data_IF_776025223195
#
_entry.id   IF_776025223195
#
_cell.length_a   1.000
_cell.length_b   1.000
_cell.length_c   1.000
_cell.angle_alpha   90.00
_cell.angle_beta   90.00
_cell.angle_gamma   90.00
#
_symmetry.space_group_name_H-M   'P 1'
#
loop_
_entity.id
_entity.type
_entity.pdbx_description
1 polymer ?
#
# COMPACT_ATOMS: atom_id res chain seq x y z
N UNK A 1 -8.03 10.26 -1.22
CA UNK A 1 -7.36 11.38 -1.52
C UNK A 1 -5.54 11.11 -1.64
N UNK A 2 -5.13 10.31 -1.39
CA UNK A 2 -3.42 10.42 -1.93
C UNK A 2 -3.60 9.43 -2.96
N UNK A 3 -4.43 8.89 -3.78
CA UNK A 3 -4.02 8.29 -5.16
C UNK A 3 -3.74 9.41 -6.17
N UNK A 4 -4.13 10.59 -6.21
CA UNK A 4 -4.10 11.49 -7.41
C UNK A 4 -2.74 12.37 -7.02
N UNK A 5 -1.80 11.92 -7.52
CA UNK A 5 -0.83 12.15 -8.19
C UNK A 5 -0.96 13.63 -9.07
N UNK A 6 -0.84 14.47 -7.89
CA UNK A 6 -1.23 16.11 -8.45
C UNK A 6 -0.01 16.61 -8.46
N UNK A 7 1.08 16.19 -7.95
CA UNK A 7 2.23 16.51 -7.40
C UNK A 7 3.49 16.50 -8.65
N UNK A 8 3.31 16.10 -10.02
CA UNK A 8 4.28 15.47 -10.97
C UNK A 8 4.22 16.87 -11.68
N UNK A 9 5.02 17.85 -11.63
CA UNK A 9 4.98 18.76 -13.04
C UNK A 9 5.43 18.11 -14.07
N UNK A 10 4.61 18.95 -15.08
CA UNK A 10 4.76 18.26 -16.67
C UNK A 10 6.35 18.50 -17.30
N UNK A 11 7.31 19.43 -16.12
CA UNK A 11 8.65 18.99 -16.29
C UNK A 11 9.45 17.90 -15.83
N UNK A 12 8.42 17.20 -15.27
CA UNK A 12 9.47 15.77 -14.93
C UNK A 12 8.66 14.87 -16.00
N UNK A 13 7.58 14.78 -15.87
CA UNK A 13 7.16 14.22 -17.23
C UNK A 13 7.48 14.14 -18.16
N UNK A 14 8.37 15.27 -18.82
CA UNK A 14 8.52 15.62 -19.66
C UNK A 14 10.32 15.03 -19.44
N UNK A 15 10.84 15.21 -18.86
CA UNK A 15 11.87 13.97 -18.14
C UNK A 15 11.70 12.63 -18.38
N UNK A 16 10.68 11.90 -18.06
CA UNK A 16 10.56 10.72 -18.34
C UNK A 16 9.43 10.15 -19.36
N UNK A 17 9.77 10.82 -20.56
CA UNK A 17 8.70 10.91 -21.54
C UNK A 17 9.00 10.11 -22.62
N UNK A 18 10.14 9.18 -22.69
CA UNK A 18 10.03 7.95 -23.27
C UNK A 18 9.54 6.78 -22.94
N UNK A 19 8.46 6.06 -23.65
CA UNK A 19 8.25 5.18 -23.28
C UNK A 19 6.28 5.46 -22.52
N UNK A 20 6.35 6.73 -22.53
CA UNK A 20 4.95 7.17 -22.14
C UNK A 20 4.20 7.76 -23.11
N UNK A 21 2.73 6.53 -23.03
CA UNK A 21 1.35 7.35 -23.80
C UNK A 21 0.49 8.41 -23.22
N UNK A 22 0.82 9.86 -23.21
CA UNK A 22 -0.28 10.58 -22.48
C UNK A 22 -1.68 10.79 -22.87
N UNK A 23 -2.48 11.14 -22.53
CA UNK A 23 -4.04 11.41 -22.82
C UNK A 23 -4.20 12.52 -21.95
N UNK A 24 -4.97 13.40 -22.80
CA UNK A 24 -5.58 14.40 -22.24
C UNK A 24 -6.56 14.73 -20.97
N UNK A 25 -7.01 13.58 -20.38
CA UNK A 25 -8.04 12.89 -19.59
C UNK A 25 -9.32 13.92 -19.81
N UNK A 26 -10.32 13.82 -18.71
CA UNK A 26 -11.63 13.58 -19.17
C UNK A 26 -11.96 15.16 -19.20
N UNK A 27 -12.99 15.65 -18.72
CA UNK A 27 -13.75 17.07 -18.66
C UNK A 27 -12.90 17.75 -17.36
N UNK A 28 -12.06 17.05 -16.48
CA UNK A 28 -11.35 17.97 -15.20
C UNK A 28 -9.70 17.46 -15.79
N UNK A 29 -10.07 17.49 -17.02
CA UNK A 29 -8.32 17.18 -18.00
C UNK A 29 -8.13 19.19 -18.55
N UNK A 30 -6.54 19.57 -18.40
CA UNK A 30 -6.62 20.56 -18.83
C UNK A 30 -7.04 21.38 -20.54
N UNK A 31 -7.41 20.35 -21.17
CA UNK A 31 -7.30 20.47 -22.35
C UNK A 31 -8.75 20.62 -22.66
N UNK A 32 -9.71 20.05 -22.04
CA UNK A 32 -11.15 20.21 -21.15
C UNK A 32 -11.35 21.38 -21.41
N UNK A 33 -10.58 21.77 -20.34
CA UNK A 33 -11.41 22.89 -19.23
C UNK A 33 -10.68 24.32 -19.88
N UNK A 34 -9.38 24.02 -20.50
CA UNK A 34 -8.99 25.13 -21.52
C UNK A 34 -10.04 25.93 -22.72
N UNK A 35 -10.90 24.71 -23.49
CA UNK A 35 -11.84 24.67 -24.09
C UNK A 35 -13.36 25.59 -23.17
N UNK A 36 -13.38 24.65 -22.67
CA UNK A 36 -14.49 25.13 -21.53
C UNK A 36 -14.34 26.60 -21.01
N UNK A 37 -13.47 27.18 -20.71
CA UNK A 37 -12.98 28.23 -20.39
C UNK A 37 -12.46 29.35 -21.62
N UNK A 38 -13.08 29.10 -22.25
CA UNK A 38 -12.54 29.76 -23.71
C UNK A 38 -11.52 30.47 -24.33
N UNK A 39 -9.96 29.31 -23.59
CA UNK A 39 -8.59 29.97 -23.38
C UNK A 39 -8.58 30.41 -25.07
N UNK A 40 -7.42 31.02 -25.37
CA UNK A 40 -6.80 31.58 -26.68
C UNK A 40 -6.70 30.40 -27.15
N UNK A 41 -6.43 30.57 -28.53
CA UNK A 41 -6.23 29.21 -29.40
C UNK A 41 -4.89 28.63 -29.26
N UNK A 42 -3.44 29.63 -28.94
CA UNK A 42 -2.50 30.09 -28.68
C UNK A 42 -2.36 29.15 -27.51
N UNK A 43 -3.30 29.22 -26.46
CA UNK A 43 -2.68 28.40 -24.91
C UNK A 43 -3.77 26.81 -25.22
N UNK A 44 -4.80 26.54 -26.21
CA UNK A 44 -4.92 25.04 -26.74
C UNK A 44 -4.38 24.75 -27.28
N UNK A 45 -3.87 25.67 -28.02
CA UNK A 45 -2.99 24.35 -29.14
C UNK A 45 -1.57 24.07 -28.33
N UNK A 46 -0.86 25.25 -27.09
CA UNK A 46 -0.02 24.15 -26.30
C UNK A 46 -0.08 23.16 -25.46
N UNK A 47 -1.35 23.12 -24.98
CA UNK A 47 -1.55 22.16 -24.26
C UNK A 47 -2.15 21.00 -24.81
N UNK A 48 -2.54 21.03 -26.15
CA UNK A 48 -2.63 19.55 -27.29
C UNK A 48 -1.55 19.29 -27.62
N UNK A 49 -0.47 19.91 -27.79
CA UNK A 49 0.67 19.55 -28.60
C UNK A 49 1.31 18.78 -27.14
N UNK A 50 0.95 18.54 -26.06
CA UNK A 50 2.24 18.27 -24.61
C UNK A 50 1.03 16.79 -24.90
N UNK A 51 0.05 16.09 -25.20
CA UNK A 51 -0.56 14.76 -25.65
C UNK A 51 -0.31 13.77 -26.15
N UNK A 52 -0.56 12.81 -26.26
CA UNK A 52 -0.33 12.14 -27.41
C UNK A 52 -1.59 11.79 -27.68
N UNK A 53 -2.71 11.60 -27.47
CA UNK A 53 -4.17 11.04 -27.61
C UNK A 53 -5.01 12.24 -27.06
N UNK A 54 -6.27 12.43 -27.20
CA UNK A 54 -7.37 13.61 -26.53
C UNK A 54 -8.21 12.20 -26.48
N UNK A 55 -9.28 12.80 -25.18
CA UNK A 55 -10.34 11.90 -24.79
C UNK A 55 -11.36 12.68 -24.63
N UNK A 56 -12.93 11.94 -25.14
CA UNK A 56 -13.94 12.27 -25.40
C UNK A 56 -14.79 11.61 -24.14
N UNK A 57 -15.86 11.84 -23.66
CA UNK A 57 -16.89 10.82 -23.33
C UNK A 57 -18.40 11.04 -23.47
N UNK A 58 -19.30 10.01 -23.35
CA UNK A 58 -20.67 10.26 -23.52
C UNK A 58 -21.17 11.53 -22.79
N UNK A 59 -22.21 12.42 -23.25
CA UNK A 59 -22.27 13.68 -23.15
C UNK A 59 -23.40 13.93 -21.63
N UNK A 60 -23.63 12.15 -21.55
CA UNK A 60 -24.47 11.84 -20.05
C UNK A 60 -23.23 12.31 -18.96
N UNK A 61 -21.94 11.87 -19.28
CA UNK A 61 -21.12 12.14 -18.11
C UNK A 61 -21.14 13.58 -17.47
N UNK A 62 -21.02 14.66 -18.63
CA UNK A 62 -20.89 15.68 -18.36
C UNK A 62 -22.62 16.57 -18.05
N UNK A 63 -23.56 15.68 -18.03
CA UNK A 63 -24.68 16.53 -17.85
C UNK A 63 -24.86 17.38 -17.04
N UNK A 64 -24.28 17.19 -16.11
CA UNK A 64 -24.22 17.83 -15.11
C UNK A 64 -23.79 19.50 -14.53
N UNK A 65 -22.93 19.90 -15.99
CA UNK A 65 -22.68 21.18 -16.64
C UNK A 65 -23.98 21.76 -17.05
N UNK A 66 -24.43 21.14 -17.75
CA UNK A 66 -26.27 22.24 -18.23
C UNK A 66 -27.15 22.65 -16.80
N UNK A 67 -26.73 22.28 -15.50
CA UNK A 67 -27.90 21.62 -14.76
C UNK A 67 -27.19 22.82 -13.63
N UNK A 68 -25.51 23.54 -14.08
CA UNK A 68 -25.52 24.25 -12.67
C UNK A 68 -24.64 25.54 -13.05
N UNK A 69 -25.33 26.46 -12.36
CA UNK A 69 -25.18 28.07 -12.96
C UNK A 69 -23.70 28.15 -13.12
N UNK A 70 -22.42 27.16 -12.46
CA UNK A 70 -21.24 27.41 -12.26
C UNK A 70 -20.56 27.37 -13.67
N UNK A 71 -21.00 26.78 -14.51
CA UNK A 71 -21.06 26.64 -16.19
C UNK A 71 -21.92 27.56 -16.87
N UNK A 72 -21.97 28.86 -17.09
CA UNK A 72 -23.47 29.95 -17.43
C UNK A 72 -23.24 29.76 -18.96
N UNK A 73 -21.94 29.21 -19.63
CA UNK A 73 -21.76 28.91 -20.89
C UNK A 73 -22.51 27.75 -21.65
N UNK A 74 -22.40 26.50 -20.79
CA UNK A 74 -23.29 25.22 -21.13
C UNK A 74 -25.05 25.50 -20.93
N UNK A 75 -25.82 25.45 -21.95
CA UNK A 75 -26.99 25.24 -21.41
C UNK A 75 -27.71 24.64 -22.01
N UNK A 76 -26.81 23.41 -23.30
CA UNK A 76 -27.74 22.41 -23.97
C UNK A 76 -26.76 21.30 -23.91
N UNK A 77 -27.19 20.01 -24.50
CA UNK A 77 -26.31 18.62 -25.13
C UNK A 77 -26.08 19.34 -26.10
N UNK A 78 -26.01 20.26 -26.90
CA UNK A 78 -25.28 20.87 -28.48
C UNK A 78 -24.32 21.48 -27.62
N UNK A 79 -23.99 22.07 -26.74
CA UNK A 79 -23.01 23.02 -26.15
C UNK A 79 -21.84 22.26 -26.00
N UNK A 80 -22.05 20.50 -25.07
CA UNK A 80 -21.22 19.37 -24.73
C UNK A 80 -20.51 19.04 -25.74
N UNK A 81 -21.89 18.74 -27.14
CA UNK A 81 -21.09 18.23 -28.40
C UNK A 81 -19.83 19.39 -29.19
N UNK A 82 -20.54 20.67 -28.94
CA UNK A 82 -19.79 21.36 -29.57
C UNK A 82 -17.88 21.48 -28.85
N UNK A 83 -17.65 21.03 -27.76
CA UNK A 83 -16.69 20.60 -27.15
C UNK A 83 -16.25 19.73 -27.18
N UNK A 84 -16.60 18.58 -27.60
CA UNK A 84 -16.33 17.37 -28.07
C UNK A 84 -15.92 17.70 -29.72
N UNK A 85 -16.47 18.13 -30.58
CA UNK A 85 -16.62 18.54 -31.77
C UNK A 85 -15.00 19.07 -31.96
N UNK A 86 -14.82 20.15 -30.92
CA UNK A 86 -13.22 20.87 -31.31
C UNK A 86 -12.43 20.34 -30.40
N UNK A 87 -12.63 18.99 -29.76
CA UNK A 87 -11.29 18.40 -29.39
C UNK A 87 -11.13 17.32 -30.39
N UNK A 88 -11.93 17.36 -31.44
CA UNK A 88 -11.68 15.68 -32.23
C UNK A 88 -11.45 16.75 -33.82
N UNK A 89 -11.64 18.07 -33.96
CA UNK A 89 -10.79 19.04 -34.46
C UNK A 89 -9.54 18.93 -34.18
N UNK A 90 -9.02 19.23 -32.89
CA UNK A 90 -8.03 19.25 -32.79
C UNK A 90 -6.56 17.91 -33.03
N UNK A 91 -7.87 17.17 -33.13
CA UNK A 91 -6.94 15.42 -32.75
C UNK A 91 -6.56 15.94 -35.00
N UNK A 92 -7.66 16.40 -35.61
CA UNK A 92 -7.34 16.21 -36.90
C UNK A 92 -6.01 16.79 -37.13
N UNK A 93 -6.22 18.43 -36.51
CA UNK A 93 -5.36 19.66 -36.66
C UNK A 93 -3.90 19.10 -36.37
N UNK A 94 -3.40 18.29 -35.00
CA UNK A 94 -2.36 18.01 -34.52
C UNK A 94 -2.17 16.39 -35.15
N UNK A 95 -2.43 16.12 -35.69
CA UNK A 95 -2.75 14.47 -36.53
C UNK A 95 -2.38 13.45 -35.01
N UNK A 96 -3.52 13.80 -34.27
CA UNK A 96 -3.11 12.90 -33.11
C UNK A 96 -4.56 12.25 -32.84
N UNK A 97 -4.74 10.62 -32.35
CA UNK A 97 -5.76 9.85 -31.95
C UNK A 97 -6.95 10.94 -30.97
N UNK A 98 -8.13 11.00 -31.38
CA UNK A 98 -9.15 10.95 -30.14
C UNK A 98 -9.96 9.70 -30.17
N UNK A 99 -9.93 9.53 -28.78
CA UNK A 99 -10.48 7.96 -28.33
C UNK A 99 -11.85 8.57 -26.94
N UNK A 100 -13.04 7.91 -27.73
CA UNK A 100 -14.41 7.60 -26.80
C UNK A 100 -13.66 6.85 -25.70
N UNK A 101 -13.87 7.51 -23.89
CA UNK A 101 -13.80 6.53 -23.34
C UNK A 101 -15.19 6.33 -22.21
N UNK A 102 -16.12 5.61 -21.84
CA UNK A 102 -16.63 5.53 -21.21
C UNK A 102 -16.98 6.19 -19.58
N UNK A 103 -15.44 6.14 -18.99
CA UNK A 103 -15.64 6.42 -17.61
C UNK A 103 -16.61 5.45 -16.42
N UNK A 104 -16.26 4.47 -16.88
CA UNK A 104 -17.09 3.07 -16.17
C UNK A 104 -16.55 3.04 -14.34
N UNK A 105 -17.90 3.10 -13.74
CA UNK A 105 -18.27 3.14 -12.36
C UNK A 105 -19.13 1.95 -11.61
N UNK A 106 -19.81 1.21 -12.32
CA UNK A 106 -20.87 0.77 -12.09
C UNK A 106 -21.04 0.00 -13.27
N UNK A 107 -21.41 -1.40 -13.30
CA UNK A 107 -22.05 -2.50 -14.61
C UNK A 107 -23.44 -2.09 -14.98
N UNK A 108 -24.27 -1.78 -14.19
CA UNK A 108 -25.68 -1.83 -14.98
C UNK A 108 -26.44 -0.21 -14.62
N UNK A 109 -26.90 -0.16 -15.56
CA UNK A 109 -27.77 1.35 -14.79
C UNK A 109 -28.18 1.63 -13.80
N UNK A 110 -29.22 0.00 -13.39
CA UNK A 110 -29.24 0.53 -12.03
C UNK A 110 -28.47 0.47 -10.70
N UNK A 111 -26.93 -0.12 -10.98
CA UNK A 111 -26.09 0.09 -9.99
C UNK A 111 -25.54 1.90 -9.19
N UNK A 112 -26.16 2.37 -10.12
CA UNK A 112 -26.17 4.11 -9.50
C UNK A 112 -26.23 3.96 -8.24
N UNK A 113 -26.92 3.25 -7.86
CA UNK A 113 -27.65 3.37 -6.06
C UNK A 113 -26.27 2.86 -5.29
N UNK A 114 -25.87 2.03 -5.52
CA UNK A 114 -24.50 1.06 -4.67
C UNK A 114 -23.31 2.23 -4.90
N UNK A 115 -22.94 2.95 -6.07
CA UNK A 115 -22.53 4.05 -5.91
C UNK A 115 -22.48 5.25 -5.17
N UNK A 116 -23.72 5.63 -5.37
CA UNK A 116 -24.20 6.63 -4.30
C UNK A 116 -24.16 6.34 -2.84
N UNK A 117 -24.75 5.00 -2.47
CA UNK A 117 -24.62 4.84 -1.25
C UNK A 117 -23.38 4.61 -0.36
N UNK A 118 -21.85 4.58 -1.41
CA UNK A 118 -20.37 4.01 -0.94
C UNK A 118 -20.21 6.03 -1.08
N UNK A 119 -21.00 6.51 -1.97
CA UNK A 119 -20.19 8.03 -2.03
C UNK A 119 -20.48 8.78 -0.60
N UNK A 120 -21.81 8.40 -0.39
CA UNK A 120 -22.63 9.33 0.69
C UNK A 120 -22.06 8.85 2.39
N UNK A 121 -21.68 7.60 2.38
CA UNK A 121 -20.62 7.16 3.11
C UNK A 121 -19.23 7.48 3.37
N UNK A 122 -19.24 8.48 2.11
CA UNK A 122 -17.24 8.43 2.41
C UNK A 122 -17.54 10.71 2.20
N UNK A 123 -18.74 11.03 2.84
CA UNK A 123 -19.21 12.22 3.04
C UNK A 123 -19.05 12.58 1.55
N UNK A 124 -19.31 12.74 0.57
CA UNK A 124 -19.40 13.49 -0.53
C UNK A 124 -20.89 14.13 -0.96
N UNK A 125 -20.50 15.94 -0.91
CA UNK A 125 -21.68 16.29 -0.80
C UNK A 125 -22.63 16.64 -2.41
N UNK A 126 -22.25 15.62 -3.22
CA UNK A 126 -22.65 15.85 -4.78
C UNK A 126 -23.29 13.98 -4.80
N UNK A 127 -23.06 13.16 -3.55
CA UNK A 127 -23.53 11.74 -3.70
C UNK A 127 -25.13 11.24 -4.18
N UNK A 128 -25.92 12.24 -4.24
CA UNK A 128 -27.46 12.50 -4.89
C UNK A 128 -27.01 12.76 -6.22
N UNK A 129 -26.11 13.24 -7.10
CA UNK A 129 -26.39 13.59 -8.51
C UNK A 129 -25.37 12.80 -9.11
N UNK A 130 -25.68 11.71 -9.92
CA UNK A 130 -24.32 10.39 -9.89
C UNK A 130 -24.92 10.87 -11.40
N UNK A 131 -24.01 11.30 -12.17
CA UNK A 131 -23.87 10.55 -13.92
C UNK A 131 -23.76 9.27 -14.35
N UNK A 132 -24.29 8.94 -15.81
CA UNK A 132 -24.65 7.72 -16.27
C UNK A 132 -23.58 6.63 -16.27
N UNK A 133 -22.82 6.55 -15.52
CA UNK A 133 -21.32 5.93 -15.53
C UNK A 133 -21.39 4.51 -15.45
N UNK A 134 -22.32 3.78 -16.26
CA UNK A 134 -22.01 2.64 -16.38
C UNK A 134 -21.64 1.86 -17.66
N UNK A 135 -21.36 0.60 -18.08
CA UNK A 135 -20.77 0.20 -18.97
C UNK A 135 -21.61 -0.04 -20.14
N UNK A 136 -21.10 0.70 -20.80
CA UNK A 136 -21.72 0.92 -22.33
C UNK A 136 -21.24 -0.49 -23.42
N UNK A 137 -22.09 -0.95 -23.79
CA UNK A 137 -21.24 -1.54 -25.28
C UNK A 137 -21.08 -1.08 -26.01
N UNK A 138 -20.17 -1.31 -27.26
CA UNK A 138 -19.59 -0.52 -28.46
C UNK A 138 -20.88 -0.08 -29.22
N UNK A 139 -21.92 -1.07 -29.09
CA UNK A 139 -23.44 0.00 -29.71
C UNK A 139 -23.63 0.90 -29.12
N UNK A 140 -23.78 0.77 -28.09
CA UNK A 140 -24.24 2.12 -27.16
C UNK A 140 -23.24 3.24 -27.23
N UNK A 141 -21.83 2.93 -27.63
CA UNK A 141 -20.70 3.73 -27.33
C UNK A 141 -20.86 4.54 -28.99
N UNK A 142 -21.00 3.90 -29.98
CA UNK A 142 -21.14 4.68 -31.68
C UNK A 142 -22.83 5.03 -31.50
N UNK A 143 -23.82 4.75 -30.59
CA UNK A 143 -24.77 5.45 -30.45
C UNK A 143 -24.84 6.80 -29.67
N UNK A 144 -23.73 6.51 -28.68
CA UNK A 144 -23.74 7.94 -28.24
C UNK A 144 -23.00 9.30 -28.87
N UNK A 145 -21.62 8.65 -29.82
CA UNK A 145 -21.17 9.87 -30.63
C UNK A 145 -21.41 9.42 -32.01
N UNK A 146 -22.98 9.18 -32.32
CA UNK A 146 -23.85 9.41 -33.69
C UNK A 146 -23.48 10.92 -34.69
N UNK A 147 -23.58 11.50 -33.65
CA UNK A 147 -23.80 13.43 -33.66
C UNK A 147 -22.52 13.53 -34.54
N UNK A 148 -21.35 12.75 -34.51
CA UNK A 148 -19.84 13.32 -35.04
C UNK A 148 -20.01 12.48 -37.00
N UNK A 149 -21.18 12.12 -37.34
CA UNK A 149 -21.20 10.92 -38.19
C UNK A 149 -20.41 9.62 -38.12
N UNK A 150 -21.52 8.65 -38.47
CA UNK A 150 -20.79 7.16 -38.32
C UNK A 150 -19.47 6.43 -38.52
N UNK A 151 -18.93 7.39 -39.43
CA UNK A 151 -17.47 7.04 -39.38
C UNK A 151 -16.36 7.65 -38.79
N UNK A 152 -16.60 8.60 -38.59
CA UNK A 152 -15.61 9.66 -37.50
C UNK A 152 -16.19 8.70 -35.55
N UNK A 153 -17.64 8.22 -35.54
CA UNK A 153 -18.08 7.29 -33.90
C UNK A 153 -17.31 6.61 -34.38
N UNK A 154 -17.23 5.56 -35.47
CA UNK A 154 -16.28 4.52 -35.69
C UNK A 154 -14.71 4.51 -35.32
N UNK A 155 -14.60 5.34 -35.67
CA UNK A 155 -12.95 5.70 -35.52
C UNK A 155 -12.26 6.23 -34.38
N UNK A 156 -13.02 6.85 -33.32
CA UNK A 156 -13.04 7.15 -31.80
C UNK A 156 -13.35 6.53 -31.12
N UNK A 157 -14.63 5.19 -30.88
CA UNK A 157 -15.17 4.80 -30.20
C UNK A 157 -14.45 2.95 -30.31
N UNK A 158 -13.80 2.43 -31.75
CA UNK A 158 -13.47 1.37 -32.48
C UNK A 158 -11.81 1.58 -32.51
N UNK A 159 -11.80 2.37 -33.47
CA UNK A 159 -10.41 2.42 -34.13
C UNK A 159 -9.06 3.00 -33.57
N UNK A 160 -9.69 3.80 -33.04
CA UNK A 160 -8.53 4.58 -32.35
C UNK A 160 -7.99 3.84 -30.75
N UNK A 161 -9.23 3.49 -30.08
CA UNK A 161 -8.72 2.66 -29.04
C UNK A 161 -8.19 1.94 -28.85
N UNK A 162 -8.29 0.29 -30.01
CA UNK A 162 -7.22 0.26 -30.61
C UNK A 162 -6.20 -0.11 -30.75
N UNK A 163 -6.06 1.11 -31.66
CA UNK A 163 -4.39 1.26 -31.87
C UNK A 163 -3.86 2.02 -30.72
N UNK A 164 -4.36 2.77 -29.53
CA UNK A 164 -3.74 3.11 -28.71
C UNK A 164 -2.95 1.53 -27.74
N UNK A 165 -4.15 0.41 -27.72
CA UNK A 165 -3.83 -0.80 -27.05
C UNK A 165 -2.40 -1.16 -28.04
N UNK A 166 -2.82 -1.56 -28.89
CA UNK A 166 -1.44 -1.89 -29.83
C UNK A 166 -0.38 -1.33 -29.64
N UNK A 167 -0.04 -0.02 -29.50
CA UNK A 167 1.21 0.54 -28.94
C UNK A 167 1.16 -0.08 -27.44
N UNK A 168 0.78 -0.39 -26.47
CA UNK A 168 1.15 -0.30 -25.35
C UNK A 168 1.81 -1.55 -25.25
N UNK A 169 3.30 -2.15 -24.66
CA UNK A 169 3.69 -3.45 -24.45
C UNK A 169 3.53 -3.53 -23.25
N UNK A 170 3.88 -4.99 -23.21
CA UNK A 170 3.76 -6.06 -21.98
C UNK A 170 5.07 -5.30 -20.72
N UNK A 171 4.32 -4.60 -19.97
CA UNK A 171 5.34 -4.73 -18.80
C UNK A 171 4.74 -4.78 -17.50
N UNK A 172 5.63 -4.76 -16.60
CA UNK A 172 5.54 -4.50 -15.40
C UNK A 172 5.57 -3.69 -14.27
N UNK A 173 4.49 -3.31 -14.08
CA UNK A 173 4.31 -1.85 -13.43
C UNK A 173 5.00 -1.52 -12.25
N UNK A 174 5.31 -2.53 -11.28
CA UNK A 174 6.39 -2.80 -9.89
C UNK A 174 6.97 -4.09 -10.25
N UNK A 175 8.18 -3.52 -10.11
CA UNK A 175 9.44 -4.25 -9.93
C UNK A 175 9.23 -5.67 -9.19
N UNK A 176 9.05 -6.77 -9.79
CA UNK A 176 8.95 -8.10 -9.14
C UNK A 176 9.40 -8.55 -8.12
N UNK A 177 11.11 -7.72 -8.29
CA UNK A 177 12.02 -8.46 -7.33
C UNK A 177 11.72 -7.32 -6.06
N UNK A 178 11.86 -7.77 -4.82
CA UNK A 178 11.94 -7.33 -3.90
C UNK A 178 13.44 -6.28 -3.59
N UNK A 179 13.02 -5.44 -3.14
CA UNK A 179 14.31 -4.57 -3.42
C UNK A 179 14.41 -3.93 -1.51
N UNK A 180 15.04 -4.92 -0.43
CA UNK A 180 14.52 -4.32 0.74
C UNK A 180 16.44 -3.34 0.22
N UNK A 181 16.29 -2.66 1.99
CA UNK A 181 17.04 -1.53 1.67
C UNK A 181 18.60 -2.78 2.54
N UNK A 182 19.83 -1.86 2.35
CA UNK A 182 20.87 -2.13 2.38
C UNK A 182 21.58 -1.72 4.02
N UNK A 183 21.54 -2.63 4.75
CA UNK A 183 22.46 -2.30 6.19
C UNK A 183 23.21 -2.78 6.12
N UNK A 184 24.73 -2.36 6.28
CA UNK A 184 26.15 -2.85 6.61
C UNK A 184 26.11 -3.37 7.85
N UNK A 185 26.29 -4.99 7.64
CA UNK A 185 26.67 -5.67 9.21
C UNK A 185 25.51 -6.42 9.67
N UNK A 186 24.31 -6.19 9.15
CA UNK A 186 23.05 -6.06 9.89
C UNK A 186 23.05 -7.63 10.07
N UNK A 187 23.47 -8.56 9.42
CA UNK A 187 23.33 -10.06 10.17
C UNK A 187 24.43 -10.10 11.19
N UNK A 188 25.41 -9.96 11.58
CA UNK A 188 26.43 -9.94 12.52
C UNK A 188 25.69 -8.78 13.54
N UNK A 189 25.68 -7.89 13.58
CA UNK A 189 24.38 -6.79 13.79
C UNK A 189 23.57 -7.33 15.18
N UNK A 190 22.79 -7.92 14.19
CA UNK A 190 21.63 -8.58 15.15
C UNK A 190 21.79 -10.10 15.68
N UNK A 191 22.87 -10.51 15.45
CA UNK A 191 23.53 -11.86 16.33
C UNK A 191 24.20 -10.99 17.58
N UNK A 192 25.26 -10.27 17.53
CA UNK A 192 25.54 -9.44 18.45
C UNK A 192 24.64 -9.23 19.46
N UNK A 193 23.46 -8.20 19.38
CA UNK A 193 22.49 -8.09 20.04
C UNK A 193 21.99 -8.99 20.95
N UNK A 194 21.63 -9.90 20.03
CA UNK A 194 20.31 -10.96 20.89
C UNK A 194 21.50 -11.78 21.45
N UNK A 195 22.74 -12.31 21.78
CA UNK A 195 23.68 -13.05 22.42
C UNK A 195 23.98 -11.72 23.50
N UNK A 196 24.27 -10.85 23.47
CA UNK A 196 24.24 -9.95 24.73
C UNK A 196 23.57 -9.42 25.42
N UNK A 197 22.23 -9.79 24.66
CA UNK A 197 21.02 -9.70 25.81
C UNK A 197 20.33 -10.81 26.15
N UNK A 198 20.89 -11.97 25.47
CA UNK A 198 20.69 -13.77 25.78
C UNK A 198 21.56 -13.34 27.14
N UNK A 199 22.95 -13.84 27.02
CA UNK A 199 24.02 -13.36 27.93
C UNK A 199 23.68 -12.25 29.24
N UNK A 200 23.09 -11.63 29.23
CA UNK A 200 22.50 -10.60 30.40
C UNK A 200 21.74 -11.23 30.25
N UNK A 201 20.64 -11.32 30.76
CA UNK A 201 19.35 -12.74 31.15
C UNK A 201 20.27 -13.91 31.76
N UNK A 202 20.69 -14.76 30.79
CA UNK A 202 20.85 -16.28 31.19
C UNK A 202 22.35 -16.59 31.21
N UNK A 203 23.26 -15.74 31.41
CA UNK A 203 24.95 -15.84 31.73
C UNK A 203 25.46 -16.43 30.31
N UNK A 204 26.60 -16.49 31.04
CA UNK A 204 27.77 -16.74 29.80
C UNK A 204 27.30 -18.27 29.35
N UNK A 205 26.81 -18.93 30.24
CA UNK A 205 26.60 -20.24 29.72
C UNK A 205 25.26 -20.79 29.78
N UNK A 206 24.54 -20.27 28.36
CA UNK A 206 23.07 -20.44 27.67
C UNK A 206 22.56 -21.80 28.09
N UNK A 207 21.45 -21.79 28.41
CA UNK A 207 20.89 -23.26 29.09
C UNK A 207 20.36 -23.40 27.76
N UNK A 208 20.02 -24.62 26.98
CA UNK A 208 20.00 -25.39 25.79
C UNK A 208 18.97 -25.21 25.32
N UNK A 209 17.67 -25.07 25.98
CA UNK A 209 16.29 -23.98 25.29
C UNK A 209 16.37 -22.77 24.80
N UNK A 210 17.13 -21.81 25.21
CA UNK A 210 17.45 -20.48 24.80
C UNK A 210 18.86 -20.79 24.05
N UNK A 211 19.64 -21.22 24.07
CA UNK A 211 20.84 -21.55 22.70
C UNK A 211 19.78 -22.47 21.51
N UNK A 212 19.05 -23.26 21.38
CA UNK A 212 18.40 -23.88 20.32
C UNK A 212 17.80 -23.36 19.76
N UNK A 213 16.83 -22.18 20.66
CA UNK A 213 16.09 -21.56 19.69
C UNK A 213 16.48 -20.70 19.18
N UNK A 214 17.35 -19.95 19.97
CA UNK A 214 17.94 -18.39 19.33
C UNK A 214 18.96 -18.77 18.14
N UNK A 215 19.59 -19.64 17.87
CA UNK A 215 20.61 -20.59 16.90
C UNK A 215 19.74 -20.79 15.76
N UNK A 216 18.28 -21.33 15.90
CA UNK A 216 17.46 -21.96 14.97
C UNK A 216 16.84 -20.53 14.28
N UNK A 217 16.13 -19.60 14.99
CA UNK A 217 15.70 -18.34 14.17
C UNK A 217 16.54 -17.35 13.84
N UNK A 218 17.95 -17.25 14.34
CA UNK A 218 18.65 -16.17 13.48
C UNK A 218 19.17 -17.46 12.06
N UNK A 219 19.48 -18.17 12.45
CA UNK A 219 19.67 -18.89 11.36
C UNK A 219 18.83 -18.81 9.57
N UNK A 220 17.17 -19.08 10.52
CA UNK A 220 16.01 -18.80 9.60
C UNK A 220 16.36 -17.12 9.10
N UNK A 221 16.47 -16.73 9.92
CA UNK A 221 16.12 -15.31 9.56
C UNK A 221 17.56 -14.53 8.83
N UNK A 222 18.08 -14.69 8.80
CA UNK A 222 19.35 -14.62 8.07
C UNK A 222 19.90 -15.08 6.81
N UNK A 223 18.81 -16.43 6.32
CA UNK A 223 19.53 -17.20 5.63
C UNK A 223 18.76 -16.72 4.50
N UNK A 224 17.42 -16.34 5.16
CA UNK A 224 16.11 -15.78 3.66
C UNK A 224 16.37 -14.14 4.04
N UNK A 225 17.66 -13.62 4.37
CA UNK A 225 17.77 -12.05 4.28
C UNK A 225 16.62 -10.83 4.92
N UNK A 226 16.43 -11.47 6.25
CA UNK A 226 15.41 -11.11 7.44
C UNK A 226 16.15 -10.20 8.50
N UNK A 227 17.42 -10.03 8.19
CA UNK A 227 17.93 -9.03 9.08
C UNK A 227 18.27 -7.95 9.41
N UNK A 228 18.07 -7.39 7.84
CA UNK A 228 17.66 -5.59 8.26
C UNK A 228 16.05 -5.35 8.21
N UNK A 229 14.98 -5.96 8.27
CA UNK A 229 14.20 -5.90 9.03
C UNK A 229 14.14 -5.66 10.32
N UNK A 230 14.53 -6.81 10.92
CA UNK A 230 15.19 -6.87 12.29
C UNK A 230 15.57 -5.65 12.86
N UNK A 231 16.61 -5.15 12.22
CA UNK A 231 17.59 -4.04 12.45
C UNK A 231 16.45 -2.75 12.80
N UNK A 232 16.00 -2.87 11.73
CA UNK A 232 15.29 -1.98 11.69
C UNK A 232 14.24 -1.26 12.46
N UNK A 233 13.29 -2.90 12.78
CA UNK A 233 12.28 -2.61 13.98
C UNK A 233 13.17 -1.96 15.31
N UNK A 234 13.72 -2.75 15.15
CA UNK A 234 15.05 -2.73 16.64
C UNK A 234 15.61 -0.94 17.02
N UNK A 235 15.81 -0.56 15.80
CA UNK A 235 16.50 0.83 16.09
C UNK A 235 15.22 1.60 16.46
N UNK A 236 13.93 1.42 15.23
CA UNK A 236 12.58 2.21 15.71
C UNK A 236 12.10 2.27 17.37
N UNK A 237 12.04 0.98 17.91
CA UNK A 237 11.55 0.69 19.06
C UNK A 237 12.31 1.33 19.59
N UNK A 238 13.74 0.96 19.91
CA UNK A 238 14.84 1.81 20.83
C UNK A 238 14.57 3.02 20.86
N UNK A 239 14.87 3.69 19.61
CA UNK A 239 14.72 5.19 19.35
C UNK A 239 13.12 5.94 19.95
N UNK A 240 12.23 5.18 20.00
CA UNK A 240 11.22 5.49 20.50
C UNK A 240 10.94 5.82 22.40
N UNK A 241 11.59 4.33 22.39
CA UNK A 241 11.68 4.50 24.17
C UNK A 241 12.87 5.06 24.45
N UNK A 242 13.81 5.43 23.89
CA UNK A 242 14.98 6.80 24.18
C UNK A 242 14.37 8.13 24.40
N UNK A 243 13.17 8.01 23.46
CA UNK A 243 12.20 9.42 23.36
C UNK A 243 11.35 9.78 24.73
N UNK A 244 11.32 8.72 25.24
CA UNK A 244 10.46 8.42 26.44
C UNK A 244 9.01 8.20 25.89
N UNK A 245 8.78 7.68 24.79
CA UNK A 245 7.62 6.77 24.08
C UNK A 245 7.38 5.86 24.15
N UNK A 246 6.19 5.12 24.80
CA UNK A 246 6.32 3.67 24.54
C UNK A 246 5.59 3.08 23.37
N UNK A 247 5.89 1.61 23.28
CA UNK A 247 5.99 1.10 21.82
C UNK A 247 5.42 0.07 22.37
N UNK A 248 4.34 -1.05 21.88
CA UNK A 248 3.64 -2.42 21.66
C UNK A 248 4.12 -2.94 20.32
N UNK A 249 4.51 -4.17 20.28
CA UNK A 249 4.64 -4.93 19.59
C UNK A 249 3.09 -5.69 19.33
N UNK A 250 2.39 -5.67 18.08
CA UNK A 250 1.26 -6.66 17.92
C UNK A 250 1.38 -7.62 16.94
N UNK A 251 0.30 -8.61 16.64
CA UNK A 251 0.40 -9.94 16.17
C UNK A 251 1.62 -10.92 16.18
N UNK A 252 1.92 -11.42 14.84
CA UNK A 252 2.63 -12.41 15.48
C UNK A 252 4.37 -12.04 15.82
N UNK A 253 4.89 -10.98 15.89
CA UNK A 253 6.03 -10.94 16.12
C UNK A 253 6.22 -11.15 17.50
N UNK A 254 5.47 -11.44 18.15
CA UNK A 254 5.45 -11.88 19.89
C UNK A 254 5.83 -13.53 19.77
N UNK A 255 5.78 -14.21 18.69
CA UNK A 255 6.65 -15.64 18.38
C UNK A 255 7.84 -15.91 18.26
N UNK A 256 8.76 -14.76 18.25
CA UNK A 256 10.02 -14.56 17.64
C UNK A 256 11.20 -14.37 18.73
N UNK A 257 11.69 -15.35 19.56
CA UNK A 257 12.63 -15.07 20.38
C UNK A 257 14.06 -14.20 20.32
N UNK A 258 14.03 -14.11 18.44
CA UNK A 258 15.20 -13.00 18.32
C UNK A 258 14.55 -11.76 18.69
N UNK A 259 13.47 -11.57 18.27
CA UNK A 259 12.98 -9.61 18.46
C UNK A 259 12.65 -9.91 19.86
N UNK A 260 12.22 -10.90 20.74
CA UNK A 260 12.48 -10.13 22.41
C UNK A 260 14.14 -10.12 22.46
N UNK A 261 14.77 -10.84 22.53
CA UNK A 261 16.20 -10.78 22.62
C UNK A 261 16.95 -9.44 21.88
N UNK A 262 16.12 -8.94 20.69
CA UNK A 262 16.85 -7.40 20.39
C UNK A 262 15.91 -6.32 20.54
N UNK A 263 15.10 -6.31 21.55
CA UNK A 263 14.16 -5.71 22.68
C UNK A 263 13.08 -5.00 21.48
N UNK A 264 12.58 -5.89 20.47
CA UNK A 264 11.76 -5.70 19.37
C UNK A 264 10.00 -5.47 20.22
N UNK A 265 10.07 -6.79 20.66
CA UNK A 265 9.06 -7.04 21.97
C UNK A 265 9.35 -7.54 23.35
N UNK A 266 8.27 -7.44 24.31
CA UNK A 266 8.14 -8.00 25.22
C UNK A 266 8.19 -9.56 25.50
N UNK A 267 7.10 -10.09 24.82
CA UNK A 267 6.87 -11.54 24.55
C UNK A 267 8.16 -12.14 24.46
N UNK A 268 8.44 -12.98 25.43
CA UNK A 268 9.23 -13.84 25.54
C UNK A 268 8.70 -15.45 24.72
N UNK A 269 8.62 -15.96 23.79
CA UNK A 269 8.15 -17.47 23.58
C UNK A 269 8.83 -18.47 23.57
N UNK A 270 9.37 -18.60 24.71
CA UNK A 270 9.99 -19.55 25.12
C UNK A 270 8.89 -20.84 25.82
N UNK A 271 9.08 -21.79 26.22
CA UNK A 271 8.77 -22.39 26.99
C UNK A 271 8.48 -21.72 29.13
N UNK A 272 7.60 -21.54 29.67
CA UNK A 272 6.93 -21.27 30.85
C UNK A 272 8.77 -21.88 31.88
N UNK A 273 9.15 -20.67 32.35
CA UNK A 273 10.31 -21.07 32.83
C UNK A 273 10.76 -19.87 33.78
N UNK A 274 11.67 -20.15 35.10
CA UNK A 274 12.40 -19.40 36.03
C UNK A 274 13.45 -18.65 35.31
N UNK A 275 14.10 -17.41 35.71
CA UNK A 275 15.39 -17.06 35.79
C UNK A 275 15.68 -15.92 36.62
N UNK A 276 16.88 -16.13 37.12
CA UNK A 276 17.77 -14.99 38.38
C UNK A 276 17.66 -13.75 37.63
N UNK A 277 17.59 -12.83 37.45
CA UNK A 277 18.18 -11.47 37.25
C UNK A 277 19.84 -11.41 38.00
N UNK A 278 19.86 -11.89 39.35
CA UNK A 278 21.39 -11.64 39.96
C UNK A 278 22.09 -12.74 39.86
N UNK A 279 21.99 -13.91 39.71
CA UNK A 279 22.64 -15.32 39.52
C UNK A 279 22.88 -15.57 38.14
N UNK A 280 22.08 -15.43 37.26
CA UNK A 280 21.83 -15.89 35.81
C UNK A 280 21.31 -17.85 36.18
N UNK A 281 20.74 -18.15 37.01
CA UNK A 281 19.97 -18.95 37.43
C UNK A 281 18.67 -19.25 36.77
N UNK A 282 18.68 -20.45 35.83
CA UNK A 282 17.46 -20.74 35.28
C UNK A 282 16.86 -21.97 35.42
N UNK A 283 15.60 -22.25 35.52
CA UNK A 283 14.50 -23.77 35.66
C UNK A 283 13.78 -23.53 34.52
N UNK A 284 13.83 -24.64 33.58
CA UNK A 284 13.22 -25.20 32.31
C UNK A 284 12.74 -26.21 32.73
N UNK A 285 13.15 -27.15 33.56
CA UNK A 285 12.93 -29.05 33.62
C UNK A 285 12.42 -29.01 35.07
N UNK A 286 12.27 -28.09 35.97
CA UNK A 286 11.69 -28.59 37.00
C UNK A 286 10.37 -28.94 36.85
N UNK A 287 9.87 -30.44 38.31
CA UNK A 287 8.63 -30.70 37.91
C UNK A 287 7.18 -29.88 37.53
N UNK A 288 7.80 -28.86 38.33
CA UNK A 288 6.91 -27.47 38.95
C UNK A 288 6.82 -26.88 37.27
N UNK A 289 7.71 -26.65 37.18
CA UNK A 289 7.68 -25.52 35.74
C UNK A 289 7.21 -26.67 34.73
N UNK A 290 7.00 -28.09 34.41
CA UNK A 290 6.69 -28.90 33.81
C UNK A 290 5.26 -28.80 33.92
N UNK A 291 4.59 -28.51 34.92
CA UNK A 291 3.49 -28.53 34.91
C UNK A 291 2.34 -27.57 34.39
N UNK A 292 3.54 -26.76 33.79
CA UNK A 292 2.73 -25.41 33.49
C UNK A 292 2.99 -25.05 31.90
N UNK A 293 3.86 -26.49 31.11
CA UNK A 293 4.23 -26.82 29.35
C UNK A 293 2.87 -26.17 29.37
N UNK A 294 2.87 -25.42 27.84
CA UNK A 294 1.92 -25.05 27.62
C UNK A 294 0.99 -24.30 27.61
N UNK A 295 1.25 -23.50 28.56
CA UNK A 295 0.97 -22.18 29.20
C UNK A 295 1.46 -21.48 29.15
N UNK A 296 1.36 -20.13 30.28
CA UNK A 296 1.92 -18.88 30.78
C UNK A 296 3.03 -19.05 31.79
N UNK A 297 4.31 -18.69 31.31
CA UNK A 297 5.34 -18.57 32.53
C UNK A 297 4.75 -17.84 34.18
N UNK A 298 3.72 -16.47 33.69
CA UNK A 298 3.50 -15.93 35.14
C UNK A 298 2.30 -16.22 35.71
N UNK A 299 1.79 -17.46 35.20
CA UNK A 299 0.76 -18.36 36.10
C UNK A 299 1.60 -18.94 37.18
N UNK A 300 2.72 -19.42 36.92
CA UNK A 300 4.05 -19.91 37.76
C UNK A 300 3.80 -19.28 39.48
N UNK A 301 3.83 -20.03 40.26
CA UNK A 301 3.96 -19.42 41.59
C UNK A 301 5.16 -18.51 41.82
N UNK A 302 4.79 -17.77 42.84
CA UNK A 302 6.31 -16.79 43.03
C UNK A 302 7.11 -17.85 43.86
N UNK A 303 8.97 -17.32 43.42
CA UNK A 303 9.72 -18.39 44.16
C UNK A 303 10.69 -17.66 43.93
N UNK A 304 11.58 -17.83 44.91
CA UNK A 304 13.36 -17.44 45.55
C UNK A 304 14.35 -18.45 44.83
N UNK A 305 15.47 -17.64 44.48
CA UNK A 305 16.83 -18.47 43.39
C UNK A 305 17.23 -19.63 44.74
N UNK A 306 17.06 -20.63 44.48
CA UNK A 306 18.16 -21.67 45.22
C UNK A 306 19.54 -21.29 45.57
N UNK A 307 20.06 -20.05 45.00
CA UNK A 307 21.45 -20.25 44.47
C UNK A 307 21.89 -18.83 45.24
N UNK A 308 21.03 -17.55 45.28
CA UNK A 308 21.08 -16.38 45.67
C UNK A 308 19.86 -15.84 46.82
N UNK A 309 18.76 -16.68 46.97
CA UNK A 309 17.99 -15.79 47.73
C UNK A 309 16.75 -15.03 46.97
N UNK A 310 17.78 -14.60 46.04
CA UNK A 310 16.78 -13.26 45.07
C UNK A 310 15.48 -13.96 44.71
N UNK A 311 14.36 -12.90 44.39
CA UNK A 311 12.76 -13.80 43.50
C UNK A 311 13.19 -13.63 42.55
N UNK A 312 12.75 -14.70 41.84
CA UNK A 312 12.82 -15.27 40.66
C UNK A 312 11.93 -14.49 39.66
N UNK A 313 11.99 -14.22 38.63
CA UNK A 313 11.36 -14.04 37.33
C UNK A 313 10.85 -15.09 36.48
N UNK A 314 9.37 -14.92 36.44
CA UNK A 314 8.48 -15.46 35.59
C UNK A 314 8.47 -15.46 33.56
N UNK A 315 8.88 -16.51 32.94
CA UNK A 315 8.76 -16.08 31.74
C UNK A 315 8.34 -17.36 31.02
N UNK A 316 8.23 -16.70 29.80
CA UNK A 316 7.48 -17.85 28.77
C UNK A 316 5.97 -17.97 28.55
N UNK A 317 5.74 -17.98 27.38
CA UNK A 317 4.40 -18.16 26.95
C UNK A 317 4.34 -19.20 25.68
N UNK A 318 5.10 -20.12 25.60
CA UNK A 318 5.22 -21.03 24.92
C UNK A 318 4.54 -21.36 23.10
N UNK A 319 5.06 -20.42 22.57
CA UNK A 319 4.75 -19.51 21.41
C UNK A 319 5.86 -20.49 20.17
N UNK A 320 5.41 -21.60 19.16
CA UNK A 320 6.29 -22.11 18.44
C UNK A 320 6.32 -20.67 17.60
N UNK A 321 8.16 -20.74 16.73
CA UNK A 321 8.48 -19.64 15.85
C UNK A 321 7.98 -19.76 15.16
N UNK A 322 7.12 -20.93 14.10
CA UNK A 322 6.16 -21.13 12.95
C UNK A 322 5.14 -19.91 13.01
N UNK A 323 4.58 -19.91 13.95
CA UNK A 323 3.47 -18.91 14.03
C UNK A 323 4.10 -17.56 13.67
N UNK A 324 5.32 -17.00 13.16
CA UNK A 324 5.62 -16.17 12.46
C UNK A 324 6.39 -15.81 10.96
N UNK A 325 7.23 -17.14 11.00
CA UNK A 325 8.07 -17.15 9.68
C UNK A 325 7.59 -18.30 9.22
N UNK A 326 6.46 -19.25 9.39
CA UNK A 326 6.31 -20.12 9.05
C UNK A 326 6.50 -21.71 9.01
N UNK A 327 6.78 -22.89 8.56
CA UNK A 327 7.56 -24.10 8.94
C UNK A 327 8.60 -23.93 8.05
N UNK A 328 8.91 -23.23 6.84
CA UNK A 328 10.13 -23.53 6.42
C UNK A 328 10.42 -22.26 6.29
N UNK A 329 10.30 -21.37 7.59
CA UNK A 329 10.88 -19.63 8.07
C UNK A 329 11.17 -18.77 7.00
N UNK A 330 9.98 -19.22 5.43
CA UNK A 330 10.35 -18.22 4.16
C UNK A 330 9.54 -17.50 3.97
N UNK A 331 8.23 -17.06 5.04
CA UNK A 331 7.43 -16.36 5.10
C UNK A 331 7.86 -14.82 5.65
N UNK A 332 7.41 -14.22 4.90
CA UNK A 332 8.18 -12.56 5.34
C UNK A 332 7.41 -12.38 6.27
N UNK A 333 8.69 -11.90 7.34
CA UNK A 333 8.23 -11.35 9.20
C UNK A 333 7.21 -10.00 8.77
N UNK A 334 6.05 -9.90 9.54
CA UNK A 334 5.19 -8.92 9.65
C UNK A 334 5.11 -8.09 11.13
N UNK A 335 6.19 -7.19 11.05
CA UNK A 335 6.68 -6.72 12.63
C UNK A 335 5.66 -5.08 12.27
N UNK A 336 4.66 -5.80 12.96
CA UNK A 336 3.98 -4.80 13.66
C UNK A 336 3.86 -4.03 14.89
N UNK A 337 4.45 -2.58 14.69
CA UNK A 337 4.30 -1.91 16.37
C UNK A 337 3.40 -0.54 16.22
N UNK A 338 2.86 -0.38 17.91
CA UNK A 338 2.01 0.47 17.91
C UNK A 338 3.09 1.50 18.68
N UNK A 339 3.22 2.53 17.95
CA UNK A 339 3.96 3.86 18.56
C UNK A 339 2.54 4.61 18.82
N UNK A 340 3.31 5.62 20.09
CA UNK A 340 2.50 6.27 20.34
C UNK A 340 2.41 7.73 19.82
N UNK A 341 1.50 8.25 19.55
CA UNK A 341 1.53 9.39 18.71
C UNK A 341 1.36 10.60 19.84
N UNK A 342 2.29 11.58 19.23
CA UNK A 342 2.55 12.99 19.93
C UNK A 342 1.60 13.29 20.25
#
# INVERSE_FOLDING_TARGET
RQMCIRDSPKSLLNQHREGLIIGSACEAGELYQAILNQKSPQAVARLAEFYDYYEIQPLGNNQFMIDSDRYGDINSKEDLQNINREIVSLGEKFKKPVVATCDVHFLDPEDEVYRRIIMAGKGFGDADTQPPLYLRTTDEMLEEFSYLGSAKAREIVIDNPNRICDMVEKISPVNPNKCPPVIENSEQNLRDICYNKAHEIYGENLPEPVQTRLERELTSIISNGYSVMYIIAQKLVWKSNDDGYLVGSRGSVGSSFVATMAGITEVNPLSPHYYCSECHYSDFDSEEVRAFAGGCGFDMPDKNCPNCGAKLVKAGFDIPFETFLGFKGDKEPDIDLNLSLI
#
